data_IF_852079274370
#
_entry.id   IF_852079274370
#
_cell.length_a   1.000
_cell.length_b   1.000
_cell.length_c   1.000
_cell.angle_alpha   90.00
_cell.angle_beta   90.00
_cell.angle_gamma   90.00
#
_symmetry.space_group_name_H-M   'P 1'
#
loop_
_entity.id
_entity.type
_entity.pdbx_description
1 polymer ?
#
# COMPACT_ATOMS: atom_id res chain seq x y z
N UNK A 1 -2.51 24.99 -9.36
CA UNK A 1 -0.72 24.23 -9.21
C UNK A 1 -0.60 23.90 -7.80
N UNK A 2 -1.62 23.08 -8.00
CA UNK A 2 -1.50 22.50 -6.08
C UNK A 2 -0.18 21.32 -5.87
N UNK A 3 0.59 21.88 -4.74
CA UNK A 3 1.00 20.78 -4.27
C UNK A 3 0.45 19.51 -3.74
N UNK A 4 1.41 18.22 -4.35
CA UNK A 4 1.53 17.01 -3.81
C UNK A 4 1.84 16.82 -2.39
N UNK A 5 0.88 16.32 -1.50
CA UNK A 5 1.32 15.48 -0.19
C UNK A 5 1.80 14.34 -0.96
N UNK A 6 2.99 13.66 0.02
CA UNK A 6 3.30 12.60 -0.37
C UNK A 6 2.99 11.49 1.01
N UNK A 7 2.21 11.81 1.24
CA UNK A 7 1.75 10.49 2.57
C UNK A 7 0.54 9.98 2.38
N UNK A 8 -0.60 10.24 1.16
CA UNK A 8 -1.75 9.72 0.80
C UNK A 8 -1.78 8.42 1.32
N UNK A 9 -2.03 7.48 2.64
CA UNK A 9 -2.54 6.47 2.98
C UNK A 9 -4.10 6.39 1.85
N UNK A 10 -3.61 4.62 1.19
CA UNK A 10 -4.71 4.39 0.15
C UNK A 10 -5.84 3.86 1.71
N UNK A 11 -7.04 4.59 1.90
CA UNK A 11 -8.28 3.92 2.68
C UNK A 11 -8.45 3.13 2.26
N UNK A 12 -7.93 1.69 2.03
CA UNK A 12 -9.07 0.53 1.55
C UNK A 12 -10.61 0.55 1.87
N UNK A 13 -11.73 0.71 0.92
CA UNK A 13 -12.89 1.04 1.14
C UNK A 13 -13.39 -0.35 0.83
N UNK A 14 -12.67 -1.11 0.93
CA UNK A 14 -13.94 -2.60 1.02
C UNK A 14 -12.91 -3.76 1.78
N UNK A 15 -12.88 -3.19 2.94
CA UNK A 15 -12.38 -4.52 4.30
C UNK A 15 -13.91 -5.34 4.15
N UNK A 16 -14.02 -6.55 3.33
CA UNK A 16 -15.59 -7.21 3.89
C UNK A 16 -14.62 -8.53 5.32
N UNK A 17 -14.83 -7.70 6.55
CA UNK A 17 -14.48 -8.63 7.81
C UNK A 17 -15.77 -9.61 7.33
N UNK A 18 -15.10 -11.21 7.25
CA UNK A 18 -16.51 -12.20 7.29
C UNK A 18 -17.34 -11.88 9.11
N UNK A 19 -18.60 -11.55 8.78
CA UNK A 19 -19.24 -11.09 9.44
C UNK A 19 -19.89 -11.94 10.74
N UNK A 20 -18.38 -11.58 11.68
CA UNK A 20 -18.44 -12.00 13.37
C UNK A 20 -18.69 -11.43 14.62
N UNK A 21 -18.52 -10.05 14.77
CA UNK A 21 -18.72 -10.02 15.18
C UNK A 21 -19.40 -8.29 15.61
N UNK A 22 -19.95 -7.66 16.66
CA UNK A 22 -20.96 -6.67 16.88
C UNK A 22 -19.97 -5.53 16.79
N UNK A 23 -20.30 -4.78 16.20
CA UNK A 23 -19.68 -3.12 16.26
C UNK A 23 -21.33 -2.38 17.12
N UNK A 24 -21.06 -1.68 18.49
CA UNK A 24 -21.83 -1.15 18.95
C UNK A 24 -21.75 0.18 18.51
N UNK A 25 -22.82 0.81 18.86
CA UNK A 25 -22.73 2.60 17.98
C UNK A 25 -21.77 3.38 18.78
N UNK A 26 -21.22 4.57 18.17
CA UNK A 26 -20.39 5.21 18.55
C UNK A 26 -21.17 6.54 19.61
N UNK A 27 -21.06 6.84 21.21
CA UNK A 27 -21.29 7.90 21.39
C UNK A 27 -20.90 9.13 21.18
N UNK A 28 -21.83 9.77 20.19
CA UNK A 28 -21.42 11.43 19.91
C UNK A 28 -21.22 12.21 21.36
N UNK A 29 -19.98 12.79 21.74
CA UNK A 29 -19.63 13.92 22.75
C UNK A 29 -19.15 15.07 21.80
N UNK A 30 -20.05 16.27 22.00
CA UNK A 30 -19.48 17.81 21.17
C UNK A 30 -18.25 17.96 21.89
N UNK A 31 -17.51 18.84 21.33
CA UNK A 31 -16.02 19.86 21.59
C UNK A 31 -16.62 20.41 22.35
N UNK A 32 -16.08 20.74 23.61
CA UNK A 32 -15.94 22.39 24.17
C UNK A 32 -15.59 23.55 23.71
N UNK A 33 -15.69 24.83 23.70
CA UNK A 33 -15.18 26.38 23.26
C UNK A 33 -13.51 26.71 23.57
N UNK A 34 -12.95 26.95 23.10
CA UNK A 34 -11.65 28.06 23.83
C UNK A 34 -11.43 29.11 22.85
N UNK A 35 -11.43 29.88 23.63
CA UNK A 35 -11.11 31.29 23.06
C UNK A 35 -9.61 31.94 23.25
N UNK A 36 -9.35 33.13 22.55
CA UNK A 36 -8.30 33.69 21.05
C UNK A 36 -7.56 33.91 21.68
N UNK A 37 -6.39 34.08 21.13
CA UNK A 37 -4.81 35.05 21.30
C UNK A 37 -4.86 35.69 20.50
N UNK A 38 -4.18 36.85 20.55
CA UNK A 38 -4.59 37.90 19.55
C UNK A 38 -2.96 37.78 18.51
N UNK A 39 -3.29 38.62 17.36
CA UNK A 39 -1.96 39.26 16.44
C UNK A 39 -0.85 40.05 16.98
N UNK A 40 0.06 40.13 16.57
CA UNK A 40 1.60 40.66 16.73
C UNK A 40 2.03 40.64 15.65
N UNK A 41 2.49 42.09 15.21
CA UNK A 41 2.62 42.29 13.36
C UNK A 41 4.35 42.46 13.25
N UNK A 42 4.39 42.65 12.01
CA UNK A 42 5.66 42.72 11.27
C UNK A 42 7.00 43.72 11.90
N UNK A 43 7.88 42.49 10.44
CA UNK A 43 9.35 43.53 9.95
C UNK A 43 9.59 42.93 8.74
N UNK A 44 9.92 43.17 7.70
CA UNK A 44 10.85 43.75 6.68
C UNK A 44 11.82 42.51 6.31
N UNK A 45 11.59 42.50 4.68
CA UNK A 45 12.21 40.97 4.10
C UNK A 45 13.82 41.86 3.67
N UNK A 46 14.29 40.54 3.40
CA UNK A 46 15.86 40.34 3.03
C UNK A 46 16.07 39.65 1.60
N UNK A 47 16.32 40.89 0.97
CA UNK A 47 16.68 40.25 -0.60
C UNK A 47 17.46 39.18 -1.35
N UNK A 48 16.99 38.47 -1.91
CA UNK A 48 16.58 37.49 -2.70
C UNK A 48 17.99 37.58 -3.35
N UNK A 49 19.23 36.99 -3.32
CA UNK A 49 20.36 36.67 -4.40
C UNK A 49 20.14 35.65 -4.99
N UNK A 50 20.18 35.80 -6.19
CA UNK A 50 20.19 35.07 -7.58
C UNK A 50 21.14 34.38 -7.78
N UNK A 51 21.72 33.25 -6.85
CA UNK A 51 22.44 32.50 -7.90
C UNK A 51 22.08 31.69 -8.72
N UNK A 52 22.12 31.29 -9.76
CA UNK A 52 22.24 30.44 -10.92
C UNK A 52 23.13 29.45 -10.31
N UNK A 53 22.56 28.80 -10.01
CA UNK A 53 23.15 27.42 -9.55
C UNK A 53 22.75 26.13 -10.55
N UNK A 54 23.87 25.81 -11.39
CA UNK A 54 23.42 24.38 -11.94
C UNK A 54 22.57 23.48 -11.57
N UNK A 55 22.07 22.65 -11.75
CA UNK A 55 20.80 22.21 -10.77
C UNK A 55 22.15 20.47 -10.83
N UNK A 56 22.70 20.03 -9.72
CA UNK A 56 23.01 19.13 -9.94
C UNK A 56 22.16 18.64 -8.82
N UNK A 57 20.91 17.57 -8.99
CA UNK A 57 20.54 16.58 -8.19
C UNK A 57 21.77 16.22 -6.85
N UNK A 58 20.69 16.43 -5.94
CA UNK A 58 22.15 15.90 -4.57
C UNK A 58 21.43 14.51 -4.45
N UNK A 59 23.28 14.18 -4.07
CA UNK A 59 23.45 12.31 -4.55
C UNK A 59 22.20 11.88 -3.48
N UNK A 60 21.98 12.07 -2.14
CA UNK A 60 21.24 11.94 -1.08
C UNK A 60 19.89 11.10 -1.60
N UNK A 61 19.23 12.54 -2.85
CA UNK A 61 17.78 11.70 -3.37
C UNK A 61 17.61 10.47 -4.41
N UNK A 62 18.84 10.57 -5.14
CA UNK A 62 18.84 9.23 -6.17
C UNK A 62 19.17 7.73 -4.60
N UNK A 63 20.08 7.83 -3.99
CA UNK A 63 20.77 7.19 -2.58
C UNK A 63 18.87 6.25 -2.24
N UNK A 64 18.27 7.69 -1.91
CA UNK A 64 16.90 7.05 -0.88
C UNK A 64 16.00 6.44 -2.17
N UNK A 65 15.96 7.14 -3.64
CA UNK A 65 14.63 6.14 -4.49
C UNK A 65 15.40 4.57 -4.72
N UNK A 66 16.92 4.40 -4.82
CA UNK A 66 17.63 3.40 -5.03
C UNK A 66 17.37 2.41 -3.53
N UNK A 67 17.51 2.87 -2.29
CA UNK A 67 17.17 1.57 -1.49
C UNK A 67 15.47 1.44 -1.54
N UNK A 68 14.52 2.79 -1.62
CA UNK A 68 13.34 2.60 -2.14
C UNK A 68 13.06 1.59 -2.45
N UNK A 69 13.36 1.20 -4.08
CA UNK A 69 13.57 0.09 -4.63
C UNK A 69 13.82 -0.74 -4.11
N UNK A 70 15.17 -0.75 -4.02
CA UNK A 70 15.48 -2.39 -3.02
C UNK A 70 14.33 -2.78 -2.12
N UNK A 71 14.07 -1.96 -1.07
CA UNK A 71 12.60 -2.07 -0.03
C UNK A 71 11.78 -3.05 -0.97
N UNK A 72 11.05 -2.00 -1.73
CA UNK A 72 10.10 -2.90 -2.99
C UNK A 72 10.01 -4.25 -3.61
N UNK A 73 11.40 -4.22 -3.71
CA UNK A 73 11.58 -5.72 -4.62
C UNK A 73 11.71 -6.89 -3.40
N UNK A 74 12.44 -6.43 -1.83
CA UNK A 74 12.73 -7.61 -1.28
C UNK A 74 10.98 -7.69 -0.53
N UNK A 75 10.30 -6.72 -0.29
CA UNK A 75 9.05 -7.01 0.60
C UNK A 75 8.01 -8.31 -0.62
N UNK A 76 8.33 -7.72 -2.02
CA UNK A 76 7.59 -8.59 -3.10
C UNK A 76 8.17 -9.88 -3.18
N UNK A 77 9.67 -10.10 -3.05
CA UNK A 77 10.34 -11.23 -3.20
C UNK A 77 10.10 -12.22 -1.72
N UNK A 78 9.48 -11.74 -0.32
CA UNK A 78 9.67 -12.08 0.48
C UNK A 78 8.30 -12.80 1.14
N UNK A 79 7.25 -11.99 0.24
CA UNK A 79 5.68 -12.38 -0.30
C UNK A 79 5.61 -13.50 -1.30
N UNK A 80 6.48 -13.26 -2.05
CA UNK A 80 6.46 -14.67 -3.29
C UNK A 80 6.77 -16.19 -2.51
N UNK A 81 7.73 -15.24 -1.77
CA UNK A 81 8.45 -17.03 -1.03
C UNK A 81 7.45 -17.30 -0.11
N UNK A 82 6.77 -16.94 1.02
CA UNK A 82 6.14 -17.04 2.00
C UNK A 82 4.55 -17.63 1.73
N UNK A 83 4.03 -15.93 0.71
CA UNK A 83 2.30 -16.77 0.01
C UNK A 83 2.62 -17.15 -1.31
N UNK A 84 3.51 -16.57 -2.71
CA UNK A 84 2.82 -16.71 -3.14
C UNK A 84 3.72 -17.87 -4.07
N UNK A 85 4.53 -19.01 -3.63
CA UNK A 85 4.66 -20.37 -4.27
C UNK A 85 4.21 -21.42 -4.19
N UNK A 86 3.61 -21.55 -2.97
CA UNK A 86 2.63 -22.53 -2.58
C UNK A 86 1.03 -22.27 -2.75
N UNK A 87 0.59 -20.79 -2.72
CA UNK A 87 -0.78 -20.51 -2.76
C UNK A 87 -0.95 -20.25 -4.71
N UNK A 88 -0.11 -20.09 -5.48
CA UNK A 88 -0.23 -20.05 -6.81
C UNK A 88 0.06 -21.06 -7.39
N UNK A 89 0.66 -22.53 -6.78
CA UNK A 89 0.18 -24.07 -6.98
C UNK A 89 -1.04 -24.29 -6.51
N UNK A 90 -1.38 -24.09 -5.47
CA UNK A 90 -2.87 -24.19 -5.16
C UNK A 90 -3.97 -23.78 -6.14
N UNK A 91 -3.85 -22.31 -6.53
CA UNK A 91 -4.92 -21.97 -7.36
C UNK A 91 -4.69 -22.80 -8.63
N UNK A 92 -3.42 -23.14 -9.47
CA UNK A 92 -3.43 -23.60 -10.52
C UNK A 92 -4.27 -25.07 -10.31
N UNK A 93 -3.91 -25.42 -9.52
CA UNK A 93 -4.77 -26.92 -9.24
C UNK A 93 -6.41 -26.55 -9.09
N UNK A 94 -6.64 -25.74 -8.40
CA UNK A 94 -8.34 -25.54 -8.21
C UNK A 94 -8.68 -24.05 -9.12
N UNK A 95 -9.45 -24.42 -10.20
CA UNK A 95 -10.00 -23.31 -11.00
C UNK A 95 -11.15 -22.14 -9.93
N UNK A 96 -11.59 -22.38 -8.99
CA UNK A 96 -12.47 -21.88 -8.25
C UNK A 96 -11.60 -20.26 -7.55
N UNK A 97 -10.50 -21.17 -7.23
CA UNK A 97 -9.71 -20.69 -6.37
C UNK A 97 -9.03 -19.50 -7.13
N UNK A 98 -8.42 -20.03 -8.18
CA UNK A 98 -7.72 -19.05 -9.32
C UNK A 98 -8.63 -17.89 -9.35
N UNK A 99 -10.20 -18.25 -9.92
CA UNK A 99 -11.20 -17.45 -10.37
C UNK A 99 -11.28 -16.41 -9.29
N UNK A 100 -11.17 -16.54 -7.56
CA UNK A 100 -10.86 -15.90 -6.79
C UNK A 100 -10.20 -14.86 -6.41
N UNK A 101 -8.42 -15.75 -6.96
CA UNK A 101 -7.67 -14.93 -6.87
C UNK A 101 -7.59 -13.93 -8.48
N UNK A 102 -8.03 -14.15 -9.71
CA UNK A 102 -8.32 -13.12 -10.57
C UNK A 102 -9.10 -11.75 -10.21
N UNK A 103 -10.51 -12.23 -9.66
CA UNK A 103 -11.02 -10.90 -8.93
C UNK A 103 -10.79 -10.46 -8.22
N UNK A 104 -9.71 -10.56 -7.05
CA UNK A 104 -9.04 -9.64 -6.45
C UNK A 104 -7.98 -9.05 -6.55
N UNK A 105 -7.00 -9.84 -7.89
CA UNK A 105 -6.66 -9.15 -8.69
C UNK A 105 -7.05 -7.57 -9.53
N UNK A 106 -7.75 -7.83 -9.98
CA UNK A 106 -8.75 -7.10 -10.88
C UNK A 106 -8.98 -5.86 -9.71
N UNK A 107 -9.54 -5.86 -8.68
CA UNK A 107 -9.28 -5.20 -7.00
C UNK A 107 -8.55 -4.08 -6.72
N UNK A 108 -7.43 -5.04 -7.15
CA UNK A 108 -5.90 -4.35 -6.66
C UNK A 108 -5.62 -3.65 -7.65
N UNK A 109 -5.78 -3.54 -8.78
CA UNK A 109 -5.23 -2.50 -10.29
C UNK A 109 -6.57 -1.66 -9.87
N UNK A 110 -7.59 -1.39 -9.73
CA UNK A 110 -8.41 -0.62 -9.27
C UNK A 110 -8.44 0.49 -8.33
N UNK A 111 -8.24 -0.37 -7.31
CA UNK A 111 -7.07 0.42 -6.13
C UNK A 111 -6.04 1.24 -6.58
N UNK A 112 -5.55 1.07 -7.21
CA UNK A 112 -4.24 1.48 -7.55
C UNK A 112 -4.20 2.63 -8.89
N UNK A 113 -5.17 2.25 -9.49
CA UNK A 113 -5.43 3.31 -11.17
C UNK A 113 -5.83 4.61 -10.54
N UNK A 114 -5.23 4.82 -9.67
CA UNK A 114 -5.88 6.46 -9.20
C UNK A 114 -5.67 7.46 -10.12
N UNK A 115 -4.32 7.03 -10.84
CA UNK A 115 -3.81 8.41 -11.45
C UNK A 115 -3.57 7.66 -13.22
N UNK A 116 -3.99 6.46 -13.13
CA UNK A 116 -3.91 5.66 -14.45
C UNK A 116 -2.58 5.55 -15.14
N UNK A 117 -1.72 5.15 -13.98
CA UNK A 117 0.08 5.01 -14.32
C UNK A 117 0.51 3.49 -14.28
N UNK A 118 0.75 3.07 -15.31
CA UNK A 118 1.28 1.07 -15.30
C UNK A 118 1.51 0.88 -13.78
N UNK A 119 1.06 -0.18 -13.72
CA UNK A 119 1.32 -1.18 -12.62
C UNK A 119 2.64 -0.85 -11.98
N UNK A 120 3.62 -0.35 -11.12
CA UNK A 120 4.75 -1.09 -10.75
C UNK A 120 5.18 -1.46 -9.36
N UNK A 121 6.09 -2.12 -9.61
CA UNK A 121 6.91 -2.73 -8.28
C UNK A 121 6.71 -1.77 -6.97
N UNK A 122 6.91 -0.57 -6.90
CA UNK A 122 7.01 -0.12 -5.65
C UNK A 122 5.45 0.25 -5.19
N UNK A 123 4.54 0.26 -6.30
CA UNK A 123 3.06 0.24 -5.68
C UNK A 123 2.75 -0.80 -5.50
N UNK A 124 2.93 -1.80 -6.08
CA UNK A 124 2.61 -3.20 -5.39
C UNK A 124 3.04 -3.32 -3.98
N UNK A 125 4.23 -3.19 -3.65
CA UNK A 125 5.10 -3.07 -2.17
C UNK A 125 4.57 -2.45 -1.28
N UNK A 126 4.04 -1.01 -1.79
CA UNK A 126 3.36 -0.20 -0.99
C UNK A 126 1.66 -0.57 -0.70
N UNK A 127 0.88 -1.47 -1.51
CA UNK A 127 -0.14 -1.69 -1.40
C UNK A 127 -0.30 -2.96 -0.30
N UNK A 128 0.93 -3.99 -0.77
CA UNK A 128 1.31 -4.85 0.13
C UNK A 128 1.49 -4.39 1.97
N UNK A 129 2.53 -3.69 2.27
CA UNK A 129 2.22 -2.73 3.17
C UNK A 129 1.49 -2.09 3.52
N UNK A 130 0.77 -1.71 3.39
CA UNK A 130 -0.83 -1.23 3.68
C UNK A 130 -1.78 -2.10 3.98
N UNK A 131 -1.96 -3.25 3.44
CA UNK A 131 -3.11 -4.12 3.35
C UNK A 131 -2.81 -4.73 4.39
N UNK A 132 -1.32 -5.34 4.73
CA UNK A 132 -0.82 -5.77 6.30
C UNK A 132 -1.12 -4.87 7.38
N UNK A 133 -0.68 -3.79 7.33
CA UNK A 133 -0.87 -2.66 8.19
C UNK A 133 -3.00 -2.54 8.40
N UNK A 134 -3.40 -2.80 7.87
CA UNK A 134 -5.15 -2.50 8.03
C UNK A 134 -5.28 -3.68 8.61
N UNK A 135 -5.26 -4.53 8.05
CA UNK A 135 -5.47 -6.11 8.43
C UNK A 135 -4.73 -6.14 9.93
N UNK A 136 -3.59 -5.99 10.06
CA UNK A 136 -3.37 -5.92 11.44
C UNK A 136 -3.91 -4.79 12.36
N UNK A 137 -4.43 -4.17 12.13
CA UNK A 137 -5.21 -3.11 12.90
C UNK A 137 -6.49 -4.08 13.23
N UNK A 138 -7.15 -4.89 12.47
CA UNK A 138 -8.36 -5.48 12.54
C UNK A 138 -8.00 -6.73 12.93
N UNK A 139 -6.96 -7.11 13.51
CA UNK A 139 -7.05 -8.13 14.65
C UNK A 139 -6.94 -9.62 13.72
N UNK A 140 -6.07 -9.24 12.13
CA UNK A 140 -5.88 -10.53 11.44
C UNK A 140 -4.71 -11.14 11.83
N UNK A 141 -4.36 -11.75 11.68
CA UNK A 141 -2.89 -12.80 11.90
C UNK A 141 -2.56 -13.74 10.42
N UNK A 142 -1.31 -13.77 10.15
CA UNK A 142 -0.80 -14.44 9.27
C UNK A 142 -1.23 -15.84 9.51
N UNK A 143 -1.73 -16.67 8.53
CA UNK A 143 -1.82 -18.02 8.83
C UNK A 143 -0.46 -18.88 9.47
N UNK A 144 -0.62 -19.86 10.16
CA UNK A 144 0.71 -21.03 10.50
C UNK A 144 1.11 -21.46 9.23
N UNK A 145 2.05 -22.10 9.07
CA UNK A 145 2.41 -23.04 8.00
C UNK A 145 2.02 -24.45 8.67
N UNK A 146 1.39 -25.17 7.66
CA UNK A 146 1.32 -25.40 6.30
C UNK A 146 -0.14 -24.43 6.07
N UNK A 147 -0.10 -23.68 5.22
CA UNK A 147 -1.46 -22.59 4.93
C UNK A 147 -2.42 -23.84 4.07
N UNK A 148 -3.48 -23.73 4.48
CA UNK A 148 -4.35 -24.15 3.81
C UNK A 148 -5.28 -23.33 2.90
N UNK A 149 -5.41 -24.32 1.63
CA UNK A 149 -5.95 -23.25 0.44
C UNK A 149 -6.59 -23.47 0.10
N UNK A 150 -7.94 -24.30 0.56
CA UNK A 150 -9.57 -24.74 0.52
C UNK A 150 -9.99 -23.73 0.61
N UNK A 151 -9.92 -22.94 1.61
CA UNK A 151 -11.05 -21.81 2.04
C UNK A 151 -9.82 -20.86 2.36
N UNK A 152 -8.94 -20.20 1.69
CA UNK A 152 -8.17 -18.76 2.43
C UNK A 152 -8.94 -17.74 2.26
N UNK A 153 -8.71 -16.79 3.50
CA UNK A 153 -9.52 -15.42 4.23
C UNK A 153 -8.63 -14.46 3.27
N UNK A 154 -9.69 -13.62 3.01
CA UNK A 154 -9.90 -12.59 2.25
C UNK A 154 -8.58 -11.62 1.86
N UNK A 155 -7.92 -11.38 2.96
CA UNK A 155 -6.44 -10.65 3.05
C UNK A 155 -5.81 -12.05 2.65
N UNK A 156 -5.27 -13.24 2.44
CA UNK A 156 -4.49 -14.28 2.12
C UNK A 156 -4.55 -14.35 0.54
N UNK A 157 -5.67 -14.17 0.17
CA UNK A 157 -6.49 -14.17 -1.06
C UNK A 157 -5.79 -12.79 -1.89
N UNK A 158 -6.05 -11.61 -1.27
CA UNK A 158 -5.61 -10.40 -1.89
C UNK A 158 -4.31 -10.14 -1.83
N UNK A 159 -3.18 -11.31 -0.61
CA UNK A 159 -1.83 -10.88 -0.81
C UNK A 159 -1.21 -11.72 -1.98
N UNK A 160 -2.18 -12.92 -2.29
CA UNK A 160 -1.50 -13.89 -3.51
C UNK A 160 -2.17 -13.34 -4.34
N UNK A 161 -3.02 -12.56 -4.94
CA UNK A 161 -3.83 -11.81 -6.02
C UNK A 161 -2.00 -10.55 -6.18
N UNK A 162 -1.57 -10.16 -5.22
CA UNK A 162 -0.64 -9.54 -5.63
C UNK A 162 1.09 -10.13 -6.05
N UNK A 163 0.60 -11.27 -5.33
CA UNK A 163 1.79 -12.43 -6.18
C UNK A 163 1.50 -12.39 -7.83
N UNK A 164 0.45 -12.75 -8.04
CA UNK A 164 0.22 -13.08 -9.64
C UNK A 164 0.76 -11.33 -10.31
N UNK A 165 0.20 -10.68 -9.89
CA UNK A 165 0.28 -9.68 -10.44
C UNK A 165 2.30 -8.95 -11.07
N UNK A 166 2.36 -8.85 -9.87
CA UNK A 166 3.65 -9.29 -9.60
C UNK A 166 5.11 -10.15 -10.83
N UNK A 167 4.23 -10.93 -10.71
CA UNK A 167 4.97 -11.83 -11.57
C UNK A 167 4.63 -11.59 -13.42
N UNK A 168 3.23 -10.62 -13.85
CA UNK A 168 2.93 -10.28 -14.28
C UNK A 168 3.83 -8.62 -14.88
N UNK A 169 4.51 -8.22 -13.57
CA UNK A 169 5.69 -7.20 -13.99
C UNK A 169 6.87 -7.70 -14.43
N UNK A 170 7.49 -6.89 -16.27
CA UNK A 170 8.59 -7.55 -16.71
C UNK A 170 9.77 -7.52 -15.66
N UNK A 171 10.02 -8.75 -16.04
CA UNK A 171 11.39 -8.50 -14.96
C UNK A 171 12.53 -7.54 -15.23
N UNK A 172 12.74 -6.97 -15.92
CA UNK A 172 13.09 -5.55 -15.69
C UNK A 172 12.97 -4.38 -15.05
N UNK A 173 11.71 -5.02 -14.23
CA UNK A 173 11.09 -3.66 -12.83
C UNK A 173 11.67 -4.83 -11.69
N UNK A 174 11.62 -5.98 -11.78
CA UNK A 174 12.52 -6.99 -10.99
C UNK A 174 13.74 -6.66 -10.45
N UNK A 175 14.48 -6.32 -11.37
CA UNK A 175 16.38 -6.44 -11.72
C UNK A 175 17.02 -5.33 -11.07
#
# INVERSE_FOLDING_TARGET
MSLRDPGRVVCVPDFCPRTGDSIPPDDETAPPDDPGIPRSAEAGPRRAALASDTMRVPNNRVATRRSAAVAARTTLTSLTATVGTAGLAAAHANPGLLAEVDQHAAGVRDSLDGDRRPLTVAALAGYVEGLRDAAAEYGWTPPAEPVDWSEPDWTLTRLLAVCLLARGLDPRHLA
#
